data_IF_868691161937
#
_entry.id   IF_868691161937
#
_cell.length_a   1.000
_cell.length_b   1.000
_cell.length_c   1.000
_cell.angle_alpha   90.00
_cell.angle_beta   90.00
_cell.angle_gamma   90.00
#
_symmetry.space_group_name_H-M   'P 1'
#
loop_
_entity.id
_entity.type
_entity.pdbx_description
1 polymer ?
#
# COMPACT_ATOMS: atom_id res chain seq x y z
N UNK A 1 -7.89 6.17 29.65
CA UNK A 1 -6.55 5.89 29.41
C UNK A 1 -6.18 6.01 27.70
N UNK A 2 -5.80 7.57 27.29
CA UNK A 2 -5.14 7.32 25.64
C UNK A 2 -3.89 6.93 25.99
N UNK A 3 -3.68 5.89 24.85
CA UNK A 3 -2.20 5.58 24.53
C UNK A 3 -1.34 6.60 23.98
N UNK A 4 -0.95 6.88 24.15
CA UNK A 4 0.36 8.07 24.06
C UNK A 4 1.01 8.02 22.45
N UNK A 5 0.70 7.02 21.52
CA UNK A 5 1.03 6.08 20.50
C UNK A 5 0.19 6.22 19.23
N UNK A 6 -1.00 6.41 19.54
CA UNK A 6 -2.09 6.09 18.84
C UNK A 6 -2.29 7.20 17.10
N UNK A 7 -1.50 7.43 16.31
CA UNK A 7 -2.21 7.81 15.54
C UNK A 7 -3.41 7.86 14.82
N UNK A 8 -4.09 8.88 15.05
CA UNK A 8 -5.65 9.11 14.62
C UNK A 8 -5.19 8.90 13.35
N UNK A 9 -6.83 8.32 12.68
CA UNK A 9 -6.84 8.08 10.80
C UNK A 9 -6.97 9.65 10.28
N UNK A 10 -5.92 9.93 9.25
CA UNK A 10 -5.76 10.46 8.76
C UNK A 10 -6.07 9.94 7.18
N UNK A 11 -6.85 10.14 6.48
CA UNK A 11 -7.41 9.52 5.10
C UNK A 11 -6.10 10.64 3.96
N UNK A 12 -6.03 12.05 4.69
CA UNK A 12 -5.76 12.93 3.18
C UNK A 12 -4.22 12.74 3.41
N UNK A 13 -3.34 12.71 4.66
CA UNK A 13 -2.00 12.20 5.15
C UNK A 13 -1.84 10.45 4.34
N UNK A 14 -3.11 9.58 4.90
CA UNK A 14 -2.35 8.59 4.09
C UNK A 14 -2.85 8.20 2.91
N UNK A 15 -2.96 9.50 1.82
CA UNK A 15 -3.39 9.36 0.50
C UNK A 15 -2.23 9.93 -0.02
N UNK A 16 -1.28 10.85 0.49
CA UNK A 16 -0.21 12.04 0.62
C UNK A 16 1.18 10.48 0.17
N UNK A 17 0.96 9.80 1.64
CA UNK A 17 2.19 8.99 1.35
C UNK A 17 2.13 7.36 0.90
N UNK A 18 0.63 7.27 -0.12
CA UNK A 18 0.49 6.58 -1.00
C UNK A 18 0.82 6.80 -2.01
N UNK A 19 0.89 7.85 -1.90
CA UNK A 19 1.16 8.77 -3.89
C UNK A 19 2.54 8.94 -3.50
N UNK A 20 3.35 9.38 -2.65
CA UNK A 20 4.86 9.42 -2.60
C UNK A 20 5.22 8.09 -2.53
N UNK A 21 4.85 7.05 -2.01
CA UNK A 21 5.86 5.72 -2.35
C UNK A 21 5.68 5.11 -3.42
N UNK A 22 4.41 5.21 -4.13
CA UNK A 22 4.10 4.35 -5.35
C UNK A 22 5.10 5.20 -6.15
N UNK A 23 5.41 6.49 -6.29
CA UNK A 23 6.29 7.47 -7.29
C UNK A 23 7.93 6.35 -6.82
N UNK A 24 7.90 6.75 -5.33
CA UNK A 24 9.60 6.21 -4.66
C UNK A 24 10.15 4.69 -5.46
N UNK A 25 9.19 3.98 -5.19
CA UNK A 25 9.04 2.88 -5.68
C UNK A 25 9.24 2.34 -6.95
N UNK A 26 8.95 3.35 -7.80
CA UNK A 26 8.70 3.04 -9.07
C UNK A 26 10.09 3.83 -9.43
N UNK A 27 10.36 4.62 -9.36
CA UNK A 27 11.73 5.57 -9.12
C UNK A 27 12.71 4.79 -8.74
N UNK A 28 13.07 3.83 -8.16
CA UNK A 28 14.02 3.15 -7.03
C UNK A 28 13.54 1.59 -8.14
N UNK A 29 12.58 1.06 -8.66
CA UNK A 29 13.09 0.11 -9.20
C UNK A 29 13.30 0.72 -10.94
N UNK A 30 13.60 1.90 -11.31
CA UNK A 30 13.76 2.37 -12.46
C UNK A 30 15.28 2.76 -12.52
N UNK A 31 15.78 3.04 -11.13
CA UNK A 31 17.17 3.54 -10.74
C UNK A 31 18.13 3.04 -10.20
N UNK A 32 18.09 1.79 -9.68
CA UNK A 32 19.10 0.94 -8.74
C UNK A 32 18.54 -0.75 -9.48
N UNK A 33 20.35 -0.70 -10.16
CA UNK A 33 20.51 -1.78 -10.85
C UNK A 33 20.04 -3.25 -10.14
N UNK A 34 20.53 -3.06 -8.63
CA UNK A 34 20.24 -4.26 -7.78
C UNK A 34 18.76 -4.44 -7.90
N UNK A 35 17.80 -3.52 -7.96
CA UNK A 35 16.33 -4.19 -7.62
C UNK A 35 15.60 -4.68 -9.05
N UNK A 36 16.72 -3.93 -10.06
CA UNK A 36 16.11 -4.45 -11.43
C UNK A 36 16.82 -5.79 -11.71
N UNK A 37 17.79 -6.29 -11.06
CA UNK A 37 18.22 -7.23 -11.21
C UNK A 37 17.45 -8.61 -10.39
N UNK A 38 16.93 -8.25 -9.20
CA UNK A 38 15.88 -9.22 -8.48
C UNK A 38 14.65 -9.19 -8.86
N UNK A 39 14.07 -8.28 -10.05
CA UNK A 39 12.81 -8.53 -10.67
C UNK A 39 13.29 -9.08 -12.18
N UNK A 40 14.26 -8.90 -12.32
CA UNK A 40 14.52 -10.09 -13.47
C UNK A 40 14.45 -11.50 -12.89
N UNK A 41 15.01 -11.86 -12.40
CA UNK A 41 15.58 -13.17 -11.44
C UNK A 41 14.19 -13.70 -11.00
N UNK A 42 12.71 -13.58 -11.30
CA UNK A 42 11.30 -13.48 -10.39
C UNK A 42 11.74 -14.09 -9.08
N UNK A 43 13.18 -14.31 -8.48
CA UNK A 43 13.07 -13.96 -6.74
C UNK A 43 11.68 -13.12 -6.21
N UNK A 44 10.99 -12.64 -6.62
CA UNK A 44 9.96 -11.67 -6.13
C UNK A 44 10.81 -11.06 -5.34
N UNK A 45 10.58 -9.69 -4.91
CA UNK A 45 10.81 -8.60 -5.05
C UNK A 45 10.62 -8.47 -3.12
N UNK A 46 11.20 -8.69 -2.08
CA UNK A 46 10.61 -8.65 -0.90
C UNK A 46 10.63 -7.02 -0.66
N UNK A 47 9.42 -6.83 0.27
CA UNK A 47 9.34 -5.37 0.93
C UNK A 47 10.63 -4.73 1.67
N UNK A 48 11.04 -5.53 2.73
CA UNK A 48 12.10 -5.32 3.61
C UNK A 48 13.33 -5.10 2.54
N UNK A 49 13.42 -5.60 1.66
CA UNK A 49 14.78 -4.95 0.45
C UNK A 49 14.87 -3.80 -0.14
N UNK A 50 13.27 -3.63 0.39
CA UNK A 50 13.27 -2.08 -0.80
C UNK A 50 13.08 -0.98 0.20
N UNK A 51 12.37 -1.22 1.49
CA UNK A 51 12.64 -0.45 2.87
C UNK A 51 13.87 -0.08 3.19
N UNK A 52 14.91 -1.27 3.05
CA UNK A 52 16.33 -1.17 3.83
C UNK A 52 17.31 0.10 2.79
N UNK A 53 16.64 -0.10 1.56
CA UNK A 53 17.56 1.21 0.39
C UNK A 53 16.86 2.40 0.50
N UNK A 54 15.45 2.70 1.27
CA UNK A 54 15.55 3.61 0.95
C UNK A 54 16.12 4.76 2.22
N UNK A 55 15.92 6.20 2.30
CA UNK A 55 16.84 6.84 3.07
C UNK A 55 16.03 6.75 4.79
N UNK A 56 16.53 7.34 6.03
CA UNK A 56 16.36 7.25 7.24
C UNK A 56 14.86 7.66 7.39
N UNK A 57 14.74 8.83 6.46
CA UNK A 57 13.58 9.78 6.49
C UNK A 57 12.17 9.04 5.80
N UNK A 58 12.57 8.63 4.83
CA UNK A 58 11.34 7.75 4.12
C UNK A 58 11.28 6.37 4.53
N UNK A 59 12.51 5.45 5.55
CA UNK A 59 12.10 4.55 6.40
C UNK A 59 10.77 5.61 7.75
N UNK A 60 11.09 6.11 7.82
CA UNK A 60 10.13 7.21 9.22
C UNK A 60 8.75 7.06 8.65
N UNK A 61 8.61 7.09 7.42
CA UNK A 61 7.41 7.89 6.94
C UNK A 61 7.01 6.67 6.07
N UNK A 62 7.51 5.64 6.18
CA UNK A 62 7.22 4.35 6.17
C UNK A 62 6.17 3.62 6.87
N UNK A 63 7.35 3.67 8.15
CA UNK A 63 6.50 3.23 9.52
C UNK A 63 5.11 3.58 9.85
N UNK A 64 5.35 5.35 9.66
CA UNK A 64 3.94 6.47 9.77
C UNK A 64 3.02 5.79 8.38
N UNK A 65 3.04 5.30 7.21
CA UNK A 65 2.17 4.85 5.84
C UNK A 65 1.47 3.54 6.55
N UNK A 66 2.53 2.64 7.40
CA UNK A 66 1.66 1.29 7.78
C UNK A 66 0.70 1.48 9.43
N UNK A 67 1.36 2.59 9.93
CA UNK A 67 -0.01 2.47 11.36
C UNK A 67 -0.96 3.10 10.54
N UNK A 68 -1.13 4.10 9.53
CA UNK A 68 -2.19 4.68 8.74
C UNK A 68 -2.73 3.45 8.25
N UNK A 69 -2.51 2.38 7.46
CA UNK A 69 -2.76 1.32 6.79
C UNK A 69 -3.32 0.11 7.55
N UNK A 70 -2.90 0.57 8.90
CA UNK A 70 -3.57 -0.77 9.64
C UNK A 70 -4.61 -0.19 10.00
N UNK A 71 -5.16 0.75 10.61
CA UNK A 71 -6.32 2.02 10.87
C UNK A 71 -7.22 1.66 9.67
N UNK A 72 -7.13 1.55 8.90
CA UNK A 72 -8.03 1.73 6.96
C UNK A 72 -8.02 0.44 7.27
N UNK A 73 -7.37 -0.53 7.56
CA UNK A 73 -7.82 -2.02 7.48
C UNK A 73 -8.77 -2.66 8.52
N UNK A 74 -8.69 -2.22 9.90
CA UNK A 74 -9.54 -2.23 10.79
C UNK A 74 -10.68 -1.68 10.29
N UNK A 75 -10.81 -0.02 10.25
CA UNK A 75 -12.11 0.29 9.60
C UNK A 75 -12.55 -0.36 8.61
N UNK A 76 -12.32 -0.77 7.79
CA UNK A 76 -12.62 -1.57 6.37
C UNK A 76 -13.77 -3.28 6.90
N UNK A 77 -12.74 -3.43 7.95
CA UNK A 77 -13.09 -4.97 8.58
C UNK A 77 -14.40 -4.80 9.37
N UNK A 78 -14.37 -3.50 10.33
CA UNK A 78 -15.17 -3.19 10.85
C UNK A 78 -16.95 -2.91 10.13
N UNK A 79 -16.42 -2.15 8.95
CA UNK A 79 -17.71 -1.57 7.91
C UNK A 79 -17.91 -3.29 7.41
N UNK A 80 -17.15 -3.62 6.56
CA UNK A 80 -17.38 -5.68 6.15
C UNK A 80 -18.83 -6.02 7.08
N UNK A 81 -18.97 -5.97 8.18
CA UNK A 81 -19.02 -6.98 9.70
C UNK A 81 -20.63 -6.79 9.73
N UNK A 82 -20.36 -5.19 10.07
CA UNK A 82 -21.78 -4.06 10.06
C UNK A 82 -22.40 -4.63 8.66
N UNK A 83 -22.27 -5.52 7.75
CA UNK A 83 -22.49 -5.43 6.24
C UNK A 83 -22.60 -3.44 5.72
N UNK A 84 -21.78 -3.08 6.23
CA UNK A 84 -21.73 -1.31 5.16
C UNK A 84 -20.23 -1.44 4.88
N UNK A 85 -20.51 -1.13 3.63
CA UNK A 85 -19.16 -0.89 2.72
C UNK A 85 -19.32 -1.99 1.78
N UNK A 86 -17.58 -2.11 1.39
CA UNK A 86 -17.39 -3.07 0.05
C UNK A 86 -16.74 -4.45 0.91
N UNK A 87 -17.78 -5.68 0.12
CA UNK A 87 -17.88 -6.58 0.72
C UNK A 87 -16.26 -7.14 0.22
N UNK A 88 -15.81 -8.18 1.59
CA UNK A 88 -14.30 -8.37 1.26
C UNK A 88 -14.38 -9.61 0.47
N UNK A 89 -13.25 -9.76 -0.37
CA UNK A 89 -13.21 -10.70 -1.54
C UNK A 89 -11.44 -11.24 -1.48
N UNK A 90 -11.81 -12.49 -1.05
CA UNK A 90 -10.43 -13.03 -1.13
C UNK A 90 -9.54 -12.98 -2.19
N UNK A 91 -9.57 -12.59 -3.16
CA UNK A 91 -8.91 -12.36 -4.43
C UNK A 91 -8.57 -10.85 -4.65
N UNK A 92 -9.31 -9.63 -4.37
CA UNK A 92 -9.45 -8.36 -4.30
C UNK A 92 -9.51 -7.61 -2.58
N UNK A 93 -9.62 -7.73 -1.80
CA UNK A 93 -10.02 -7.25 -0.49
C UNK A 93 -10.95 -6.81 -0.46
N UNK A 94 -11.12 -5.33 0.36
CA UNK A 94 -12.37 -4.67 0.12
C UNK A 94 -12.39 -3.86 -0.53
N UNK A 95 -11.47 -3.87 -2.12
CA UNK A 95 -11.78 -2.93 -3.00
C UNK A 95 -13.45 -3.51 -3.65
N UNK A 96 -13.96 -2.48 -4.55
CA UNK A 96 -15.00 -2.35 -4.86
C UNK A 96 -14.98 -2.97 -6.46
N UNK A 97 -15.85 -4.68 -6.29
CA UNK A 97 -16.08 -4.84 -7.48
C UNK A 97 -16.32 -3.90 -9.01
N UNK A 98 -15.78 -3.97 -9.44
CA UNK A 98 -15.72 -2.76 -10.58
C UNK A 98 -15.07 -0.98 -10.93
N UNK A 99 -13.92 -1.49 -9.57
CA UNK A 99 -12.54 -0.21 -9.74
C UNK A 99 -11.37 -1.42 -10.52
N UNK A 100 -12.26 -1.79 -11.72
CA UNK A 100 -10.87 -2.29 -12.83
C UNK A 100 -10.54 -0.86 -12.64
N UNK A 101 -9.30 -0.73 -13.22
CA UNK A 101 -8.44 -0.10 -13.91
C UNK A 101 -8.74 -0.30 -15.54
N UNK A 102 -9.64 0.26 -16.46
CA UNK A 102 -10.33 0.06 -17.71
C UNK A 102 -8.99 -1.24 -18.41
N UNK A 103 -9.98 -2.53 -18.46
CA UNK A 103 -8.87 -3.35 -19.04
C UNK A 103 -9.64 -2.87 -20.84
N UNK A 104 -8.59 -2.36 -21.27
CA UNK A 104 -9.29 -2.93 -22.96
C UNK A 104 -8.55 -3.82 -23.46
N UNK A 105 -9.81 -4.57 -23.18
CA UNK A 105 -9.79 -5.67 -23.69
C UNK A 105 -11.40 -5.72 -24.82
N UNK A 106 -11.28 -4.62 -25.81
CA UNK A 106 -11.46 -4.89 -27.28
C UNK A 106 -10.75 -5.67 -27.83
N UNK A 107 -11.33 -6.69 -28.70
CA UNK A 107 -12.50 -7.49 -29.40
C UNK A 107 -12.54 -8.94 -29.58
N UNK A 108 -13.30 -9.97 -30.26
CA UNK A 108 -13.32 -11.03 -30.39
C UNK A 108 -12.46 -10.68 -32.17
#
# INVERSE_FOLDING_TARGET
MENPGQIPWDAARYQELNDYFRLKIKTMLESDPYLQDLVKEAKGLQLEQLTDRMSERDQLLWKEFLALDQLKFQQDLYNHLEGRGTPFNSRTGFRKPGSSENGSSDTW
#
